data_IF_317659634366
#
_entry.id   IF_317659634366
#
_cell.length_a   1.000
_cell.length_b   1.000
_cell.length_c   1.000
_cell.angle_alpha   90.00
_cell.angle_beta   90.00
_cell.angle_gamma   90.00
#
_symmetry.space_group_name_H-M   'P 1'
#
loop_
_entity.id
_entity.type
_entity.pdbx_description
1 polymer ?
#
# COMPACT_ATOMS: atom_id res chain seq x y z
N UNK A 1 -5.14 21.16 35.24
CA UNK A 1 -5.05 20.41 35.40
C UNK A 1 -4.28 19.51 34.97
N UNK A 2 -3.18 18.82 35.69
CA UNK A 2 -2.70 17.93 34.62
C UNK A 2 -3.53 16.65 34.90
N UNK A 3 -4.46 16.14 33.57
CA UNK A 3 -4.61 14.58 33.94
C UNK A 3 -3.83 14.03 33.65
N UNK A 4 -3.36 13.12 34.56
CA UNK A 4 -2.15 12.05 34.35
C UNK A 4 -2.56 10.34 33.86
N UNK A 5 -2.02 10.65 32.64
CA UNK A 5 -2.50 9.12 31.98
C UNK A 5 -2.45 7.78 32.71
N UNK A 6 -3.98 7.27 33.00
CA UNK A 6 -3.44 5.92 33.44
C UNK A 6 -2.82 4.88 32.95
N UNK A 7 -1.73 4.47 33.87
CA UNK A 7 -1.22 2.98 33.45
C UNK A 7 -1.89 1.99 33.11
N UNK A 8 -1.81 1.50 31.76
CA UNK A 8 -2.57 0.32 31.23
C UNK A 8 -1.32 -0.69 30.82
N UNK A 9 -1.89 -2.23 30.75
CA UNK A 9 -1.27 -3.11 30.50
C UNK A 9 -1.38 -4.00 28.53
N UNK A 10 -0.33 -3.53 28.17
CA UNK A 10 -0.72 -3.84 26.21
C UNK A 10 -1.38 -5.76 26.42
N UNK A 11 -2.61 -5.69 26.14
CA UNK A 11 -3.45 -6.93 26.20
C UNK A 11 -2.91 -7.90 24.40
N UNK A 12 -2.87 -7.38 23.64
CA UNK A 12 -2.53 -7.28 22.49
C UNK A 12 -2.00 -6.89 21.32
N UNK A 13 -1.42 -6.93 20.18
CA UNK A 13 -0.27 -6.45 19.26
C UNK A 13 -1.66 -6.26 17.64
N UNK A 14 -1.72 -5.26 17.48
CA UNK A 14 -2.66 -5.67 15.99
C UNK A 14 -1.62 -5.15 15.06
N UNK A 15 -1.37 -5.72 13.99
CA UNK A 15 -0.14 -5.70 12.69
C UNK A 15 -1.00 -5.30 11.85
N UNK A 16 -0.57 -3.97 11.08
CA UNK A 16 -1.09 -3.72 9.81
C UNK A 16 0.07 -2.80 8.69
N UNK A 17 -0.73 -2.24 7.81
CA UNK A 17 0.37 -1.58 6.63
C UNK A 17 -0.17 0.13 7.24
N UNK A 18 1.00 0.60 7.50
CA UNK A 18 0.61 2.53 7.62
C UNK A 18 0.36 3.04 6.40
N UNK A 19 -0.89 3.92 6.36
CA UNK A 19 -1.48 4.74 5.45
C UNK A 19 -1.07 5.63 4.61
N UNK A 20 -1.04 6.21 4.12
CA UNK A 20 -0.29 7.54 3.68
C UNK A 20 -0.94 8.70 4.42
N UNK A 21 -1.91 8.66 4.82
CA UNK A 21 -2.75 9.50 5.39
C UNK A 21 -2.40 9.22 7.09
N UNK A 22 -2.18 8.17 7.19
CA UNK A 22 -1.98 7.91 8.75
C UNK A 22 0.02 8.29 9.00
N UNK A 23 0.81 8.09 8.28
CA UNK A 23 1.76 8.41 8.07
C UNK A 23 2.31 10.21 8.15
N UNK A 24 1.17 10.84 6.99
CA UNK A 24 1.22 12.29 7.43
C UNK A 24 0.43 12.89 8.11
N UNK A 25 -0.37 11.82 9.19
CA UNK A 25 -1.03 12.70 10.51
C UNK A 25 -0.06 12.23 11.49
N UNK A 26 0.86 10.96 11.78
CA UNK A 26 1.90 10.46 12.25
C UNK A 26 2.50 12.13 12.78
N UNK A 27 3.31 12.36 11.48
CA UNK A 27 4.44 13.30 11.23
C UNK A 27 4.11 14.68 11.60
N UNK A 28 5.55 14.80 12.71
CA UNK A 28 5.36 16.68 12.70
C UNK A 28 5.93 17.56 12.18
N UNK A 29 6.59 16.99 11.31
CA UNK A 29 6.90 18.34 10.30
C UNK A 29 5.96 18.27 9.48
N UNK A 30 4.77 19.47 9.16
CA UNK A 30 3.92 19.89 8.42
C UNK A 30 4.74 20.13 7.17
N UNK A 31 3.97 19.61 5.92
CA UNK A 31 4.74 19.79 4.50
C UNK A 31 5.36 18.71 4.61
N UNK A 32 6.25 18.19 5.51
CA UNK A 32 7.24 17.08 5.20
C UNK A 32 8.87 17.10 5.65
N UNK A 33 9.42 16.71 4.98
CA UNK A 33 11.10 16.60 5.27
C UNK A 33 11.60 17.42 3.61
N UNK A 34 11.80 18.61 2.96
CA UNK A 34 12.00 19.32 2.01
C UNK A 34 13.11 19.43 1.83
N UNK A 35 13.97 19.48 2.62
CA UNK A 35 15.36 20.23 2.51
C UNK A 35 16.45 19.17 2.79
N UNK A 36 17.17 18.53 2.30
CA UNK A 36 18.72 18.26 2.46
C UNK A 36 19.69 18.59 3.59
N UNK A 37 19.32 19.57 3.59
CA UNK A 37 20.34 20.47 4.49
C UNK A 37 20.16 20.31 6.11
N UNK A 38 21.13 19.52 6.80
CA UNK A 38 21.27 19.30 8.15
C UNK A 38 21.03 20.85 9.43
N UNK A 39 22.20 21.56 8.91
CA UNK A 39 22.01 23.02 9.85
C UNK A 39 22.14 23.74 8.73
N UNK A 40 21.30 24.80 9.92
CA UNK A 40 21.23 26.43 8.31
C UNK A 40 21.83 27.38 9.89
N UNK A 41 22.46 28.06 9.86
CA UNK A 41 23.48 29.25 10.60
C UNK A 41 23.83 28.64 12.10
N UNK A 42 24.51 27.48 12.22
CA UNK A 42 24.39 26.70 13.06
C UNK A 42 23.92 26.01 14.37
N UNK A 43 22.62 26.20 13.63
CA UNK A 43 21.24 25.27 14.19
C UNK A 43 20.73 24.35 13.31
N UNK A 44 20.19 23.08 13.92
CA UNK A 44 19.38 22.36 13.21
C UNK A 44 18.38 23.14 12.32
N UNK A 45 18.44 22.67 10.78
CA UNK A 45 17.53 23.38 10.21
C UNK A 45 15.63 22.47 9.99
N UNK A 46 14.84 23.60 9.69
CA UNK A 46 13.37 23.34 10.04
C UNK A 46 13.36 22.83 8.38
N UNK A 47 12.72 21.86 8.69
CA UNK A 47 12.27 20.95 7.32
C UNK A 47 12.94 20.55 7.00
N UNK A 48 14.09 20.53 7.77
CA UNK A 48 15.40 19.41 7.09
C UNK A 48 15.26 18.25 8.00
N UNK A 49 16.34 17.70 7.22
CA UNK A 49 16.54 15.97 8.01
C UNK A 49 16.60 15.81 9.33
N UNK A 50 17.49 16.66 10.16
CA UNK A 50 17.51 16.87 11.68
C UNK A 50 16.70 17.99 12.05
N UNK A 51 15.30 18.00 11.67
CA UNK A 51 14.13 19.09 12.18
C UNK A 51 14.15 19.15 13.92
N UNK A 52 14.12 19.62 14.38
CA UNK A 52 14.30 19.60 16.24
C UNK A 52 13.37 19.47 16.65
N UNK A 53 11.84 19.43 16.05
CA UNK A 53 10.45 18.77 16.07
C UNK A 53 11.04 16.71 16.12
N UNK A 54 11.56 16.58 15.19
CA UNK A 54 11.83 15.19 15.73
C UNK A 54 12.43 14.19 16.54
N UNK A 55 13.08 15.34 17.30
CA UNK A 55 13.71 14.79 18.56
C UNK A 55 14.86 15.68 18.92
N UNK A 56 15.80 15.09 19.71
CA UNK A 56 17.30 16.24 20.33
C UNK A 56 18.31 15.21 20.33
N UNK A 57 19.13 16.16 19.85
CA UNK A 57 20.23 15.39 19.65
C UNK A 57 21.76 15.68 20.78
N UNK A 58 21.52 16.70 21.34
CA UNK A 58 22.11 16.97 22.30
C UNK A 58 21.37 17.64 23.66
N UNK A 59 22.50 17.39 25.15
CA UNK A 59 22.06 17.08 26.35
C UNK A 59 21.42 18.73 26.80
N UNK A 60 21.38 19.48 26.14
CA UNK A 60 21.18 21.05 26.82
C UNK A 60 19.99 21.95 25.57
N UNK A 61 20.03 20.64 24.29
CA UNK A 61 18.66 21.13 23.55
C UNK A 61 17.25 20.37 23.89
N UNK A 62 16.10 20.68 24.33
CA UNK A 62 14.77 20.55 24.38
C UNK A 62 14.31 20.26 23.32
N UNK A 63 13.36 19.04 22.53
CA UNK A 63 12.53 18.73 21.90
C UNK A 63 11.21 20.01 21.38
N UNK A 64 11.59 20.20 20.50
CA UNK A 64 10.45 21.51 19.84
C UNK A 64 8.73 20.80 20.18
N UNK A 65 8.79 19.28 19.88
CA UNK A 65 7.28 18.99 19.92
C UNK A 65 6.89 18.74 21.60
N UNK A 66 7.42 18.33 22.58
CA UNK A 66 7.29 17.53 23.75
C UNK A 66 8.03 17.99 24.72
N UNK A 67 8.72 18.89 24.47
CA UNK A 67 9.96 19.85 25.49
C UNK A 67 11.10 18.71 26.29
N UNK A 68 10.94 17.21 26.17
CA UNK A 68 11.54 16.25 26.74
C UNK A 68 13.20 16.29 26.61
N UNK A 69 13.99 15.96 27.01
CA UNK A 69 15.44 15.99 26.87
C UNK A 69 15.43 14.69 26.17
N UNK A 70 17.68 14.01 26.09
CA UNK A 70 17.35 12.84 25.16
C UNK A 70 16.77 11.59 25.60
N UNK A 71 16.85 11.71 27.06
CA UNK A 71 16.50 10.15 27.71
C UNK A 71 14.83 10.22 27.88
N UNK A 72 14.11 11.34 28.02
CA UNK A 72 12.85 11.44 28.07
C UNK A 72 11.96 11.44 26.60
N UNK A 73 12.30 12.22 25.62
CA UNK A 73 11.75 12.07 24.44
C UNK A 73 12.21 11.22 23.68
N UNK A 74 10.92 10.11 23.35
CA UNK A 74 10.57 9.21 22.31
C UNK A 74 11.33 9.53 21.01
N UNK A 75 11.19 10.57 20.43
CA UNK A 75 11.69 10.78 19.12
C UNK A 75 10.30 10.79 18.28
N UNK A 76 9.80 11.58 17.28
CA UNK A 76 8.93 11.97 16.57
C UNK A 76 9.30 11.38 15.18
N UNK A 77 7.64 11.22 14.22
CA UNK A 77 8.29 10.94 13.08
C UNK A 77 8.02 12.02 11.99
N UNK A 78 8.95 12.11 11.34
CA UNK A 78 8.90 13.22 10.06
C UNK A 78 7.97 11.94 9.02
N UNK A 79 7.93 12.83 7.93
CA UNK A 79 7.12 12.00 6.83
C UNK A 79 8.04 12.86 5.46
N UNK A 80 8.11 12.37 3.94
CA UNK A 80 8.90 12.66 2.71
C UNK A 80 7.83 12.21 1.76
N UNK A 81 6.68 13.41 1.23
CA UNK A 81 6.07 13.12 0.15
C UNK A 81 6.82 13.21 -0.91
N UNK A 82 6.25 11.91 -1.81
CA UNK A 82 6.80 11.39 -3.19
C UNK A 82 6.17 12.21 -4.08
N UNK A 83 6.72 12.84 -5.40
CA UNK A 83 5.73 13.47 -6.26
C UNK A 83 4.93 11.81 -7.20
N UNK A 84 6.07 10.90 -7.20
CA UNK A 84 5.36 9.89 -7.78
C UNK A 84 5.52 8.50 -6.60
N UNK A 85 4.53 7.57 -6.93
CA UNK A 85 4.47 6.75 -6.43
C UNK A 85 5.13 5.61 -6.13
N UNK A 86 6.12 4.62 -5.90
CA UNK A 86 6.94 3.54 -5.89
C UNK A 86 6.62 2.48 -5.27
N UNK A 87 7.02 1.20 -5.86
CA UNK A 87 6.99 -0.09 -5.36
C UNK A 87 8.06 -0.25 -3.87
N UNK A 88 6.80 -0.56 -2.93
CA UNK A 88 8.02 -1.29 -2.04
C UNK A 88 8.39 -2.79 -2.40
N UNK A 89 9.80 -2.85 -1.77
CA UNK A 89 10.60 -3.93 -2.23
C UNK A 89 10.00 -5.56 -1.26
N UNK A 90 9.89 -5.20 -0.20
CA UNK A 90 9.16 -6.09 0.89
C UNK A 90 7.83 -6.83 0.32
N UNK A 91 7.01 -5.95 -0.25
CA UNK A 91 5.89 -6.25 -0.59
C UNK A 91 5.27 -6.19 -2.21
N UNK A 92 6.62 -5.95 -2.80
CA UNK A 92 6.24 -6.01 -4.46
C UNK A 92 5.99 -8.04 -5.14
N UNK A 93 6.38 -8.89 -4.53
CA UNK A 93 5.50 -9.98 -4.36
C UNK A 93 3.92 -10.58 -4.37
N UNK A 94 3.57 -9.61 -3.57
CA UNK A 94 2.37 -9.65 -2.69
C UNK A 94 1.10 -9.01 -4.15
N UNK A 95 2.19 -7.49 -4.68
CA UNK A 95 1.49 -6.47 -5.40
C UNK A 95 1.37 -7.51 -6.74
N UNK A 96 2.41 -7.87 -7.08
CA UNK A 96 2.43 -8.72 -8.57
C UNK A 96 0.89 -10.20 -8.43
N UNK A 97 1.55 -10.95 -7.13
CA UNK A 97 -0.22 -11.55 -6.92
C UNK A 97 -1.24 -11.16 -6.56
N UNK A 98 -1.50 -10.01 -6.18
CA UNK A 98 -2.64 -8.98 -6.11
C UNK A 98 -3.10 -8.92 -7.61
N UNK A 99 -2.59 -8.42 -8.39
CA UNK A 99 -2.62 -7.51 -9.52
C UNK A 99 -3.03 -8.98 -10.87
N UNK A 100 -2.28 -10.11 -10.22
CA UNK A 100 -2.92 -11.16 -11.16
C UNK A 100 -4.28 -11.56 -10.70
N UNK A 101 -4.81 -11.36 -9.54
CA UNK A 101 -6.28 -11.88 -8.99
C UNK A 101 -7.16 -10.41 -9.80
N UNK A 102 -7.04 -9.65 -9.71
CA UNK A 102 -8.16 -8.04 -10.09
C UNK A 102 -7.65 -7.85 -11.82
N UNK A 103 -8.89 -7.51 -12.30
CA UNK A 103 -8.95 -7.00 -13.76
C UNK A 103 -8.18 -5.82 -13.82
N UNK A 104 -7.18 -5.55 -15.01
CA UNK A 104 -6.49 -4.20 -15.25
C UNK A 104 -7.27 -3.30 -15.55
N UNK A 105 -8.29 -3.34 -16.34
CA UNK A 105 -9.24 -2.07 -16.42
C UNK A 105 -10.22 -1.64 -15.34
N UNK A 106 -11.05 -2.81 -15.34
CA UNK A 106 -12.56 -2.32 -13.99
C UNK A 106 -11.73 -2.59 -12.38
N UNK A 107 -10.53 -3.01 -12.07
CA UNK A 107 -10.17 -3.43 -10.91
C UNK A 107 -10.84 -4.60 -10.04
N UNK A 108 -12.13 -4.95 -10.26
CA UNK A 108 -12.59 -6.18 -9.82
C UNK A 108 -11.91 -7.43 -10.13
N UNK A 109 -12.00 -8.44 -9.00
CA UNK A 109 -11.84 -9.41 -9.24
C UNK A 109 -12.05 -10.49 -9.95
N UNK A 110 -10.95 -11.06 -11.17
CA UNK A 110 -10.91 -12.15 -12.13
C UNK A 110 -12.40 -12.91 -12.03
N UNK A 111 -12.82 -13.44 -10.66
CA UNK A 111 -13.09 -14.77 -10.02
C UNK A 111 -14.37 -14.33 -9.50
N UNK A 112 -15.71 -14.73 -9.94
CA UNK A 112 -17.09 -14.40 -8.77
C UNK A 112 -16.64 -14.71 -7.57
N UNK A 113 -17.30 -14.31 -6.83
CA UNK A 113 -17.54 -15.22 -5.36
C UNK A 113 -18.50 -15.83 -5.12
N UNK A 114 -19.30 -15.78 -6.64
CA UNK A 114 -20.01 -17.06 -6.28
C UNK A 114 -19.62 -18.31 -6.72
N UNK A 115 -18.77 -18.60 -7.23
CA UNK A 115 -18.35 -19.67 -7.63
C UNK A 115 -17.93 -20.38 -6.47
N UNK A 116 -18.47 -21.81 -6.92
CA UNK A 116 -18.26 -23.23 -5.67
C UNK A 116 -16.86 -23.65 -5.39
N UNK A 117 -15.72 -23.07 -6.05
CA UNK A 117 -14.31 -22.99 -5.51
C UNK A 117 -14.06 -21.88 -5.33
N UNK A 118 -14.64 -21.00 -4.89
CA UNK A 118 -14.40 -19.73 -4.08
C UNK A 118 -14.42 -20.03 -3.00
N UNK A 119 -16.11 -20.37 -2.85
CA UNK A 119 -16.75 -20.63 -1.86
C UNK A 119 -15.70 -21.99 -0.80
N UNK A 120 -15.83 -22.91 -1.56
CA UNK A 120 -14.92 -23.98 -0.81
C UNK A 120 -13.32 -23.16 -0.06
N UNK A 121 -12.50 -22.41 -0.92
CA UNK A 121 -11.36 -21.89 -0.45
C UNK A 121 -12.06 -20.80 0.75
N UNK A 122 -12.62 -19.93 0.81
CA UNK A 122 -13.00 -19.35 1.72
C UNK A 122 -13.17 -19.73 2.92
N UNK A 123 -14.17 -21.29 3.29
CA UNK A 123 -14.25 -22.16 3.72
C UNK A 123 -13.04 -22.47 4.95
N UNK A 124 -11.92 -23.79 3.90
CA UNK A 124 -11.10 -24.00 4.07
C UNK A 124 -9.70 -22.62 5.17
N UNK A 125 -10.14 -21.61 4.02
CA UNK A 125 -9.27 -20.72 4.60
C UNK A 125 -9.21 -19.41 6.05
N UNK A 126 -10.65 -20.23 6.37
CA UNK A 126 -11.20 -19.18 7.72
C UNK A 126 -10.49 -19.45 8.69
N UNK A 127 -9.35 -20.57 8.95
CA UNK A 127 -8.41 -21.18 9.91
C UNK A 127 -6.88 -20.48 9.36
N UNK A 128 -7.35 -20.17 8.04
CA UNK A 128 -5.47 -20.42 7.82
C UNK A 128 -5.47 -18.76 6.63
N UNK A 129 -5.56 -17.41 7.08
CA UNK A 129 -5.89 -16.38 6.45
C UNK A 129 -4.87 -16.75 5.13
N UNK A 130 -3.38 -16.38 5.81
CA UNK A 130 -2.48 -16.33 4.84
C UNK A 130 -1.87 -16.91 3.91
N UNK A 131 -3.00 -18.23 3.54
CA UNK A 131 -3.02 -18.91 2.27
C UNK A 131 -3.74 -18.57 1.13
N UNK A 132 -5.01 -17.39 1.88
CA UNK A 132 -6.26 -16.93 0.89
C UNK A 132 -5.72 -16.01 -0.31
N UNK A 133 -4.84 -15.37 -0.70
CA UNK A 133 -4.06 -15.11 -1.97
C UNK A 133 -3.39 -15.97 -2.56
N UNK A 134 -3.03 -16.69 -1.82
CA UNK A 134 -2.42 -17.78 -2.93
C UNK A 134 -3.18 -18.78 -3.27
N UNK A 135 -4.03 -18.99 -2.86
CA UNK A 135 -5.21 -19.92 -3.49
C UNK A 135 -5.95 -19.45 -4.76
N UNK A 136 -6.67 -17.88 -4.13
CA UNK A 136 -7.05 -16.84 -5.11
C UNK A 136 -6.50 -16.90 -6.61
N UNK A 137 -5.01 -16.77 -6.51
CA UNK A 137 -4.30 -16.85 -7.42
C UNK A 137 -4.04 -17.62 -8.05
N UNK A 138 -4.18 -18.95 -7.57
CA UNK A 138 -3.98 -20.00 -8.34
C UNK A 138 -5.26 -20.03 -9.26
N UNK A 139 -6.40 -19.68 -9.20
CA UNK A 139 -7.87 -19.93 -9.25
C UNK A 139 -7.86 -18.82 -10.50
N UNK A 140 -7.23 -17.68 -10.00
CA UNK A 140 -7.32 -16.27 -11.21
C UNK A 140 -6.41 -16.98 -12.33
N UNK A 141 -4.95 -17.76 -12.17
CA UNK A 141 -4.14 -18.22 -13.39
C UNK A 141 -4.79 -18.66 -14.89
N UNK A 142 -5.94 -18.93 -14.64
CA UNK A 142 -6.48 -19.51 -15.56
C UNK A 142 -7.39 -18.63 -16.42
N UNK A 143 -7.67 -17.62 -15.63
CA UNK A 143 -8.82 -16.34 -16.15
C UNK A 143 -7.73 -15.37 -16.90
N UNK A 144 -7.83 -15.60 -18.41
CA UNK A 144 -7.08 -14.71 -19.38
C UNK A 144 -8.19 -13.53 -20.07
N UNK A 145 -9.61 -13.87 -19.65
CA UNK A 145 -10.93 -12.56 -19.75
C UNK A 145 -11.33 -12.08 -18.53
N UNK A 146 -11.48 -11.19 -17.88
CA UNK A 146 -12.41 -10.92 -17.46
C UNK A 146 -14.03 -10.97 -17.23
N UNK A 147 -14.94 -12.20 -16.87
CA UNK A 147 -15.79 -12.29 -17.24
C UNK A 147 -16.89 -11.31 -16.43
N UNK A 148 -17.84 -10.62 -17.14
CA UNK A 148 -18.85 -9.98 -16.71
C UNK A 148 -19.54 -8.97 -17.75
N UNK A 149 -18.56 -8.72 -18.99
CA UNK A 149 -19.33 -8.21 -19.80
C UNK A 149 -20.23 -8.76 -21.06
N UNK A 150 -20.69 -9.68 -20.79
CA UNK A 150 -21.92 -9.96 -21.17
C UNK A 150 -23.57 -9.59 -21.24
N UNK A 151 -23.90 -9.23 -20.39
CA UNK A 151 -25.40 -8.53 -20.01
C UNK A 151 -25.11 -6.90 -20.39
N UNK A 152 -24.19 -6.10 -21.15
CA UNK A 152 -24.23 -4.92 -21.60
C UNK A 152 -25.33 -4.69 -22.77
N UNK A 153 -25.69 -5.84 -23.50
CA UNK A 153 -26.13 -5.61 -24.41
C UNK A 153 -27.79 -5.93 -24.44
N UNK A 154 -28.06 -6.91 -23.57
CA UNK A 154 -29.58 -6.84 -23.24
C UNK A 154 -30.12 -5.48 -22.85
N UNK A 155 -31.37 -5.33 -23.64
CA UNK A 155 -31.92 -4.09 -23.37
C UNK A 155 -32.69 -4.78 -22.43
N UNK A 156 -33.09 -3.47 -21.38
CA UNK A 156 -33.83 -3.59 -20.01
C UNK A 156 -35.24 -4.04 -20.56
N UNK A 157 -35.42 -5.23 -20.53
CA UNK A 157 -37.16 -5.48 -20.88
C UNK A 157 -37.23 -6.76 -19.14
N UNK A 158 -38.63 -6.07 -18.88
CA UNK A 158 -39.02 -6.01 -17.56
C UNK A 158 -39.20 -7.87 -17.62
N UNK A 159 -39.40 -8.07 -16.31
CA UNK A 159 -39.89 -9.35 -16.30
C UNK A 159 -38.89 -10.55 -16.80
N UNK A 160 -37.63 -11.19 -15.94
CA UNK A 160 -37.74 -12.47 -15.39
C UNK A 160 -36.85 -12.67 -14.21
N UNK A 161 -36.91 -13.38 -13.24
CA UNK A 161 -36.62 -13.61 -12.24
C UNK A 161 -35.33 -14.73 -12.76
N UNK A 162 -34.13 -14.84 -13.23
CA UNK A 162 -33.13 -15.35 -13.60
C UNK A 162 -31.97 -14.80 -12.63
N UNK A 163 -31.89 -15.78 -11.52
CA UNK A 163 -30.46 -15.41 -10.45
C UNK A 163 -29.21 -15.68 -11.13
N UNK A 164 -28.97 -14.72 -12.14
CA UNK A 164 -28.14 -14.10 -12.69
C UNK A 164 -27.37 -13.49 -11.79
N UNK A 165 -26.13 -14.22 -11.39
CA UNK A 165 -24.85 -13.57 -10.37
C UNK A 165 -24.54 -12.77 -10.99
N UNK A 166 -24.61 -11.63 -10.87
CA UNK A 166 -24.38 -10.47 -11.54
C UNK A 166 -22.57 -10.06 -11.20
N UNK A 167 -21.80 -10.89 -11.74
CA UNK A 167 -20.37 -10.60 -11.48
C UNK A 167 -19.97 -9.40 -12.73
N UNK A 168 -20.19 -7.79 -12.40
CA UNK A 168 -19.95 -6.90 -13.17
C UNK A 168 -18.76 -6.85 -13.99
N UNK A 169 -18.20 -7.32 -14.29
CA UNK A 169 -16.67 -7.61 -15.25
C UNK A 169 -17.09 -6.65 -16.34
N UNK A 170 -15.55 -6.26 -16.93
CA UNK A 170 -15.86 -5.60 -18.13
C UNK A 170 -15.08 -6.39 -19.51
N UNK A 171 -15.11 -7.50 -19.76
CA UNK A 171 -14.71 -8.52 -20.61
C UNK A 171 -13.62 -7.96 -21.35
N UNK A 172 -12.71 -7.42 -20.60
CA UNK A 172 -11.03 -7.34 -21.76
C UNK A 172 -10.48 -8.58 -21.15
N UNK A 173 -9.59 -8.52 -22.01
CA UNK A 173 -8.16 -9.33 -21.99
C UNK A 173 -7.04 -8.60 -20.99
N UNK A 174 -6.55 -9.85 -19.79
CA UNK A 174 -5.91 -9.64 -19.03
C UNK A 174 -4.32 -9.84 -19.50
N UNK A 175 -3.70 -8.72 -18.83
CA UNK A 175 -1.97 -9.12 -19.38
C UNK A 175 -1.50 -10.10 -18.51
N UNK A 176 -0.76 -10.63 -19.20
CA UNK A 176 0.86 -11.94 -18.45
C UNK A 176 1.37 -10.83 -17.65
N UNK A 177 1.24 -10.53 -16.57
CA UNK A 177 2.41 -9.70 -15.63
C UNK A 177 3.54 -10.56 -15.41
N UNK A 178 4.90 -10.16 -15.73
CA UNK A 178 6.41 -10.59 -15.69
C UNK A 178 7.18 -9.47 -14.95
N UNK A 179 8.16 -10.25 -14.22
CA UNK A 179 8.93 -8.98 -13.50
C UNK A 179 10.40 -8.89 -13.97
N UNK A 180 10.92 -8.41 -14.39
CA UNK A 180 12.51 -7.92 -14.62
C UNK A 180 12.76 -7.24 -13.30
N UNK A 181 13.70 -7.57 -12.50
CA UNK A 181 14.71 -6.98 -11.61
C UNK A 181 13.17 -6.21 -10.25
N UNK A 182 13.77 -4.82 -10.95
CA UNK A 182 12.59 -3.79 -9.88
C UNK A 182 11.16 -3.51 -10.92
N UNK A 183 11.29 -3.51 -12.19
CA UNK A 183 10.69 -3.57 -13.65
C UNK A 183 9.22 -4.38 -13.39
N UNK A 184 8.54 -3.99 -13.79
CA UNK A 184 7.22 -4.92 -13.91
C UNK A 184 6.47 -4.83 -15.81
N UNK A 185 5.94 -5.95 -15.96
CA UNK A 185 5.80 -5.66 -17.42
C UNK A 185 4.58 -6.55 -17.94
N UNK A 186 3.62 -5.72 -18.58
CA UNK A 186 2.53 -6.41 -18.67
C UNK A 186 2.41 -6.45 -20.35
N UNK A 187 2.18 -7.76 -20.76
CA UNK A 187 2.27 -8.43 -21.99
C UNK A 187 0.72 -8.92 -22.40
N UNK A 188 0.32 -8.09 -23.68
CA UNK A 188 -1.19 -8.74 -24.06
C UNK A 188 -0.61 -10.09 -25.47
N UNK A 189 -1.07 -10.94 -24.77
CA UNK A 189 -0.86 -12.01 -25.78
C UNK A 189 -1.51 -11.91 -27.01
N UNK A 190 -1.34 -12.41 -28.51
CA UNK A 190 -2.29 -12.56 -29.64
C UNK A 190 -3.12 -13.42 -29.59
N UNK A 191 -3.99 -12.69 -30.03
CA UNK A 191 -5.58 -13.99 -30.03
C UNK A 191 -5.74 -14.10 -31.97
N UNK A 192 -5.21 -13.19 -32.92
CA UNK A 192 -5.47 -13.14 -34.40
C UNK A 192 -4.23 -12.66 -34.66
N UNK A 193 -3.84 -13.40 -36.02
CA UNK A 193 -2.58 -13.11 -36.80
C UNK A 193 -2.27 -11.95 -37.33
N UNK A 194 -2.79 -10.58 -37.06
CA UNK A 194 -2.70 -9.30 -37.40
C UNK A 194 -2.59 -8.32 -36.58
N UNK A 195 -2.33 -8.53 -35.15
CA UNK A 195 -1.99 -7.71 -34.24
C UNK A 195 -0.87 -7.91 -33.53
N UNK A 196 -0.13 -6.71 -33.47
CA UNK A 196 1.35 -6.90 -32.97
C UNK A 196 1.13 -7.34 -31.07
N UNK A 197 2.20 -7.54 -30.75
CA UNK A 197 2.10 -8.09 -29.36
C UNK A 197 2.47 -6.78 -28.99
N UNK A 198 1.39 -6.32 -27.58
CA UNK A 198 1.53 -5.39 -26.83
C UNK A 198 2.47 -5.43 -25.68
N UNK A 199 4.13 -5.12 -25.35
CA UNK A 199 4.30 -4.94 -23.84
C UNK A 199 4.48 -3.75 -23.91
N UNK A 200 4.20 -2.98 -22.35
CA UNK A 200 3.78 -1.82 -21.80
C UNK A 200 4.88 -2.39 -20.31
N UNK A 201 5.33 -1.08 -20.28
CA UNK A 201 5.98 -0.94 -18.98
C UNK A 201 5.02 -0.81 -17.43
N UNK A 202 4.66 -1.27 -16.52
CA UNK A 202 3.51 -1.13 -15.66
C UNK A 202 4.56 -0.22 -14.46
N UNK A 203 3.75 0.97 -14.24
CA UNK A 203 4.37 1.89 -13.42
C UNK A 203 3.63 1.93 -12.21
N UNK A 204 4.15 1.98 -10.85
CA UNK A 204 3.56 2.16 -10.02
C UNK A 204 2.39 2.90 -9.83
N UNK A 205 2.39 4.32 -10.36
CA UNK A 205 0.98 5.34 -10.56
C UNK A 205 -0.39 4.35 -11.02
N UNK A 206 0.27 3.14 -12.20
CA UNK A 206 -0.98 2.57 -12.71
C UNK A 206 -1.53 1.73 -11.96
N UNK A 207 -0.62 0.74 -11.15
CA UNK A 207 -0.91 -0.23 -10.40
C UNK A 207 -1.71 0.50 -8.81
N UNK A 208 -1.41 1.98 -8.52
CA UNK A 208 -2.17 2.52 -7.61
C UNK A 208 -3.96 2.98 -7.84
N UNK A 209 -3.92 3.45 -9.18
CA UNK A 209 -5.00 3.58 -9.73
C UNK A 209 -5.73 2.53 -9.55
N UNK A 210 -5.19 1.26 -10.02
CA UNK A 210 -6.37 0.00 -9.56
C UNK A 210 -6.46 -0.40 -8.16
N UNK A 211 -5.16 -0.21 -7.44
CA UNK A 211 -5.35 -0.98 -6.05
C UNK A 211 -6.44 0.30 -5.50
N UNK A 212 -6.47 1.55 -5.82
CA UNK A 212 -7.81 2.34 -5.20
C UNK A 212 -9.12 1.61 -5.49
N UNK A 213 -8.92 1.58 -6.85
CA UNK A 213 -10.82 0.81 -7.33
C UNK A 213 -11.42 -0.31 -7.27
N UNK A 214 -10.54 -1.25 -5.99
CA UNK A 214 -10.86 -2.42 -5.37
C UNK A 214 -11.39 -2.05 -4.25
N UNK A 215 -12.68 -2.73 -4.33
CA UNK A 215 -13.54 -2.78 -3.47
C UNK A 215 -13.11 -3.20 -2.22
N UNK A 216 -13.81 -2.63 -0.97
CA UNK A 216 -13.59 -3.02 0.74
C UNK A 216 -13.85 -4.85 0.50
N UNK A 217 -14.61 -5.11 -0.13
CA UNK A 217 -15.03 -6.68 -0.42
C UNK A 217 -14.62 -7.75 -0.86
N UNK A 218 -13.69 -6.88 -1.94
CA UNK A 218 -12.57 -7.58 -2.77
C UNK A 218 -11.06 -7.44 -2.07
N UNK A 219 -11.45 -6.62 -1.26
CA UNK A 219 -10.30 -7.09 -0.33
C UNK A 219 -10.00 -8.13 0.72
N UNK A 220 -11.22 -8.53 1.55
CA UNK A 220 -11.62 -9.58 2.10
C UNK A 220 -11.66 -11.13 1.13
N UNK A 221 -11.84 -10.71 0.21
CA UNK A 221 -11.66 -12.09 -0.72
C UNK A 221 -10.04 -12.13 -1.02
N UNK A 222 -9.17 -11.46 -1.33
CA UNK A 222 -8.09 -11.43 -1.43
C UNK A 222 -7.70 -11.99 0.22
N UNK A 223 -7.96 -11.80 1.28
CA UNK A 223 -7.48 -12.04 2.44
C UNK A 223 -7.11 -11.10 3.11
N UNK A 224 -7.06 -9.72 2.77
CA UNK A 224 -6.83 -8.63 3.20
C UNK A 224 -7.78 -7.79 4.34
N UNK A 225 -7.17 -6.96 5.04
CA UNK A 225 -8.32 -5.93 6.37
C UNK A 225 -8.43 -5.22 5.23
N UNK A 226 -9.28 -4.43 5.16
CA UNK A 226 -9.79 -3.03 4.53
C UNK A 226 -9.25 -1.66 6.03
N UNK A 227 -9.77 -2.02 6.73
CA UNK A 227 -9.33 -1.15 8.18
C UNK A 227 -7.95 -1.13 8.26
N UNK A 228 -6.99 -2.50 8.14
CA UNK A 228 -5.61 -2.17 8.66
C UNK A 228 -4.64 -2.86 7.68
N UNK A 229 -4.95 -3.44 6.49
CA UNK A 229 -3.99 -3.24 5.41
C UNK A 229 -5.01 -3.50 3.99
N UNK A 230 -4.89 -2.23 3.46
CA UNK A 230 -5.77 -2.01 1.92
C UNK A 230 -4.31 -2.66 1.00
N UNK A 231 -4.91 -2.94 -0.20
CA UNK A 231 -3.73 -3.35 -1.39
C UNK A 231 -3.14 -1.84 -1.94
N UNK A 232 -3.54 -0.74 -1.66
CA UNK A 232 -3.17 0.59 -2.14
C UNK A 232 -1.91 1.15 -1.48
N UNK A 233 -2.08 0.90 -0.24
CA UNK A 233 -0.73 1.16 1.00
C UNK A 233 0.38 0.24 0.75
N UNK A 234 0.24 -0.81 0.09
CA UNK A 234 1.48 -1.46 -0.74
C UNK A 234 2.36 -0.77 -1.38
N UNK A 235 1.80 0.52 -1.63
CA UNK A 235 2.70 0.93 -2.87
C UNK A 235 3.34 2.31 -1.71
N UNK A 236 4.26 3.14 -1.80
CA UNK A 236 4.92 4.33 -1.28
C UNK A 236 4.36 5.71 -1.65
N UNK A 237 3.63 6.18 -1.17
CA UNK A 237 3.30 7.37 -1.60
C UNK A 237 3.68 8.65 -0.74
N UNK A 238 3.93 8.50 0.59
CA UNK A 238 4.82 9.04 1.47
C UNK A 238 5.38 8.16 2.40
N UNK A 239 6.79 8.79 2.54
CA UNK A 239 8.00 7.78 2.75
C UNK A 239 7.79 8.36 4.85
N UNK A 240 7.42 7.44 5.31
CA UNK A 240 7.52 7.41 7.04
C UNK A 240 9.18 7.50 7.09
N UNK A 241 9.51 9.17 7.83
CA UNK A 241 11.34 9.41 8.43
C UNK A 241 11.07 8.82 10.08
N UNK A 242 12.05 8.06 10.06
CA UNK A 242 11.98 7.59 11.87
C UNK A 242 12.69 8.78 12.53
N UNK A 243 12.30 9.00 13.83
CA UNK A 243 13.00 10.09 14.39
C UNK A 243 14.12 9.99 15.07
N UNK A 244 15.10 11.16 15.40
CA UNK A 244 16.16 10.72 15.41
C UNK A 244 17.16 9.89 16.80
N UNK A 245 15.71 9.36 17.48
CA UNK A 245 16.39 8.27 18.39
C UNK A 245 16.64 6.93 17.57
N UNK A 246 16.34 6.79 16.11
CA UNK A 246 16.22 5.75 15.47
C UNK A 246 17.31 6.07 14.75
N UNK A 247 18.12 7.27 14.35
CA UNK A 247 19.37 6.95 13.36
C UNK A 247 19.87 8.65 14.18
N UNK A 248 21.07 7.49 14.96
CA UNK A 248 21.86 9.13 16.07
C UNK A 248 22.80 9.47 14.91
N UNK A 249 22.86 10.79 15.36
CA UNK A 249 24.13 11.36 14.19
C UNK A 249 25.25 11.37 15.51
N UNK A 250 26.74 10.92 14.70
CA UNK A 250 28.07 11.04 15.78
C UNK A 250 28.28 12.55 15.61
N UNK A 251 28.35 13.44 16.37
CA UNK A 251 28.88 15.08 16.13
C UNK A 251 29.87 14.51 16.69
N UNK A 252 30.93 14.50 15.58
CA UNK A 252 32.61 14.53 16.18
C UNK A 252 32.71 16.12 16.45
N UNK A 253 32.89 15.92 18.15
CA UNK A 253 33.60 17.19 18.46
C UNK A 253 35.13 16.93 18.43
N UNK A 254 35.64 17.64 17.81
CA UNK A 254 37.36 17.88 16.84
C UNK A 254 37.61 16.87 15.85
N UNK A 255 37.99 17.98 14.85
CA UNK A 255 38.52 17.85 13.92
C UNK A 255 38.24 17.97 12.81
N UNK A 256 37.48 18.91 12.04
CA UNK A 256 37.58 19.50 10.78
C UNK A 256 38.41 21.00 10.68
N UNK A 257 39.24 20.69 11.05
CA UNK A 257 40.47 21.83 10.52
C UNK A 257 41.54 21.11 9.75
#
# INVERSE_FOLDING_TARGET
>A
MNVGCVTRNVKAIQFGVLSPDEIKRLSVTEGGITRAIIVEDGKPALGGLMDPRQGVLDRESRCLTCAGNIVDCPGHFGHIELSLPVFHIGFFLKTIKILRCVCFSCSKLLVSPTNAKVKEMLNRTKARPRLRLSLMRELCKSKTICEGGENIDIPITCNNERNISDHGGCGHHQPRITRHKLELFATWQRLTEHRQERQIILTAERVLEIFRNISDEDCIYLGMDPKHCRPDWLLISALPVPPLSVRPSVLMYGSSR
#
